data_IF_772363378431
#
_entry.id   IF_772363378431
#
_cell.length_a   1.000
_cell.length_b   1.000
_cell.length_c   1.000
_cell.angle_alpha   90.00
_cell.angle_beta   90.00
_cell.angle_gamma   90.00
#
_symmetry.space_group_name_H-M   'P 1'
#
loop_
_entity.id
_entity.type
_entity.pdbx_description
1 polymer ?
#
# COMPACT_ATOMS: atom_id res chain seq x y z
N UNK A 1 4.54 0.27 32.65
CA UNK A 1 4.66 -0.86 32.10
C UNK A 1 5.96 -0.97 31.15
N UNK A 2 6.29 -0.02 29.86
CA UNK A 2 7.50 0.43 29.21
C UNK A 2 8.51 0.71 30.22
N UNK A 3 8.54 1.77 31.01
CA UNK A 3 9.66 1.85 31.83
C UNK A 3 10.42 0.83 32.80
N UNK A 4 9.13 -0.47 33.37
CA UNK A 4 9.83 -1.29 34.21
C UNK A 4 10.64 -1.74 33.46
N UNK A 5 10.05 -2.14 31.74
CA UNK A 5 10.75 -3.61 31.37
C UNK A 5 12.29 -2.52 30.93
N UNK A 6 12.33 -1.30 30.86
CA UNK A 6 13.44 -0.46 30.32
C UNK A 6 14.91 -0.67 31.70
N UNK A 7 14.43 -0.29 32.77
CA UNK A 7 14.96 -0.42 33.77
C UNK A 7 15.31 -1.87 33.68
N UNK A 8 14.58 -3.01 33.97
CA UNK A 8 15.08 -4.68 34.49
C UNK A 8 16.02 -4.90 32.68
N UNK A 9 15.99 -3.84 31.66
CA UNK A 9 16.74 -4.48 30.47
C UNK A 9 18.47 -3.74 30.69
N UNK A 10 18.16 -2.40 31.20
CA UNK A 10 19.22 -2.19 31.66
C UNK A 10 20.09 -2.77 32.88
N UNK A 11 19.59 -3.41 34.13
CA UNK A 11 19.67 -3.92 35.28
C UNK A 11 20.82 -5.40 34.98
N UNK A 12 20.18 -5.62 33.95
CA UNK A 12 20.50 -7.31 33.36
C UNK A 12 21.68 -6.68 32.44
N UNK A 13 22.32 -5.43 31.96
CA UNK A 13 23.76 -5.48 31.42
C UNK A 13 23.19 -5.03 29.40
N UNK A 14 21.64 -4.64 29.55
CA UNK A 14 21.53 -4.44 27.94
C UNK A 14 21.61 -3.12 27.94
N UNK A 15 22.58 -2.44 26.34
CA UNK A 15 22.32 -0.99 26.63
C UNK A 15 20.84 -0.39 26.00
N UNK A 16 20.93 0.67 26.35
CA UNK A 16 19.60 1.67 26.01
C UNK A 16 19.90 2.34 24.49
N UNK A 17 18.45 1.83 24.19
CA UNK A 17 18.73 2.73 23.15
C UNK A 17 17.55 3.28 22.36
N UNK A 18 17.31 4.51 21.91
CA UNK A 18 16.83 5.61 21.83
C UNK A 18 15.60 5.29 20.53
N UNK A 19 16.46 4.78 19.46
CA UNK A 19 15.80 4.34 18.56
C UNK A 19 16.18 2.14 17.47
N UNK A 20 15.35 1.89 18.03
CA UNK A 20 15.31 0.48 17.81
C UNK A 20 15.70 -0.12 16.31
N UNK A 21 15.45 0.80 15.14
CA UNK A 21 15.50 1.23 13.98
C UNK A 21 16.55 1.87 13.34
N UNK A 22 17.54 2.20 14.29
CA UNK A 22 18.77 3.04 13.82
C UNK A 22 19.82 2.70 14.38
N UNK A 23 20.84 3.64 14.07
CA UNK A 23 22.51 3.05 13.90
C UNK A 23 22.71 1.25 14.90
N UNK A 24 21.95 1.71 16.54
CA UNK A 24 22.26 0.83 17.15
C UNK A 24 20.56 0.50 17.56
N UNK A 25 20.82 -0.88 16.68
CA UNK A 25 19.67 -2.10 17.22
C UNK A 25 19.16 -2.79 18.22
N UNK A 26 21.13 -3.17 18.48
CA UNK A 26 21.07 -4.37 20.03
C UNK A 26 20.88 -3.30 21.17
N UNK A 27 20.19 -3.47 22.29
CA UNK A 27 19.92 -3.54 23.01
C UNK A 27 18.27 -3.24 24.15
N UNK A 28 17.78 -2.65 24.29
CA UNK A 28 16.58 -1.98 25.17
C UNK A 28 15.77 -0.77 24.85
N UNK A 29 14.75 -0.83 24.22
CA UNK A 29 14.47 0.35 23.76
C UNK A 29 12.92 0.72 24.10
N UNK A 30 11.99 2.19 23.87
CA UNK A 30 11.03 1.90 24.01
C UNK A 30 10.35 1.99 22.45
N UNK A 31 9.12 0.92 22.12
CA UNK A 31 9.03 0.61 20.92
C UNK A 31 7.23 1.84 20.94
N UNK A 32 7.39 1.69 19.47
CA UNK A 32 6.32 2.78 18.99
C UNK A 32 5.07 1.90 18.52
N UNK A 33 3.82 2.30 19.36
CA UNK A 33 2.58 1.48 18.56
C UNK A 33 1.73 2.24 18.46
N UNK A 34 0.75 1.57 17.37
CA UNK A 34 -0.34 2.09 17.21
C UNK A 34 -1.61 2.03 18.12
N UNK A 35 -1.26 3.30 19.24
CA UNK A 35 -2.29 2.93 20.16
C UNK A 35 -2.43 4.23 20.33
N UNK A 36 -3.91 5.25 20.88
CA UNK A 36 -4.59 6.06 20.87
C UNK A 36 -5.70 5.61 21.69
N UNK A 37 -5.50 6.87 23.06
CA UNK A 37 -6.34 6.43 24.25
C UNK A 37 -6.44 4.90 24.20
N UNK A 38 -5.67 4.22 25.06
CA UNK A 38 -5.78 3.04 25.52
C UNK A 38 -6.22 1.67 24.42
N UNK A 39 -6.49 2.01 22.84
CA UNK A 39 -7.04 1.44 22.12
C UNK A 39 -5.83 1.29 20.99
N UNK A 40 -6.19 -0.06 20.69
CA UNK A 40 -5.51 0.06 18.99
C UNK A 40 -5.87 0.48 17.88
N UNK A 41 -5.14 1.87 16.82
CA UNK A 41 -5.41 2.24 16.28
C UNK A 41 -4.88 2.42 15.43
N UNK A 42 -6.21 1.81 14.14
CA UNK A 42 -5.87 1.59 13.27
C UNK A 42 -5.51 2.32 11.94
N UNK A 43 -5.18 2.08 10.65
CA UNK A 43 -4.89 3.31 9.96
C UNK A 43 -6.57 3.53 9.53
N UNK A 44 -7.67 2.59 9.54
CA UNK A 44 -8.67 2.99 9.36
C UNK A 44 -9.38 3.96 10.13
N UNK A 45 -9.30 3.61 11.75
CA UNK A 45 -9.77 4.54 12.73
C UNK A 45 -8.81 5.93 12.33
N UNK A 46 -7.65 5.66 12.23
CA UNK A 46 -7.06 7.10 12.59
C UNK A 46 -7.49 7.97 11.16
N UNK A 47 -7.60 7.32 10.17
CA UNK A 47 -7.64 8.18 9.02
C UNK A 47 -8.97 7.95 7.96
N UNK A 48 -9.29 7.00 7.66
CA UNK A 48 -9.91 6.78 6.91
C UNK A 48 -11.34 7.15 7.61
N UNK A 49 -12.41 6.71 8.97
CA UNK A 49 -13.03 7.04 9.09
C UNK A 49 -13.77 8.50 9.74
N UNK A 50 -12.49 9.45 10.03
CA UNK A 50 -12.14 10.95 9.68
C UNK A 50 -13.03 11.61 8.37
N UNK A 51 -12.15 10.99 7.10
CA UNK A 51 -12.51 11.63 6.01
C UNK A 51 -13.47 10.86 5.70
N UNK A 52 -14.56 10.11 5.71
CA UNK A 52 -15.57 9.29 5.49
C UNK A 52 -16.58 10.50 5.30
N UNK A 53 -16.49 11.58 6.08
CA UNK A 53 -17.75 13.09 6.58
C UNK A 53 -17.37 13.99 5.24
N UNK A 54 -16.25 13.92 4.46
CA UNK A 54 -16.15 14.99 3.59
C UNK A 54 -16.69 15.00 2.57
N UNK A 55 -17.67 13.97 1.57
CA UNK A 55 -18.25 13.79 0.82
C UNK A 55 -17.61 13.89 -0.41
N UNK A 56 -16.12 14.06 -0.71
CA UNK A 56 -15.13 13.81 -1.88
C UNK A 56 -14.33 12.10 -1.30
N UNK A 57 -14.72 11.38 -0.84
CA UNK A 57 -14.32 10.29 -0.42
C UNK A 57 -14.93 8.94 -0.99
N UNK A 58 -15.19 7.95 -1.59
CA UNK A 58 -15.79 6.88 -1.38
C UNK A 58 -15.22 5.58 -1.47
N UNK A 59 -15.61 4.48 -0.57
CA UNK A 59 -15.09 3.57 -0.48
C UNK A 59 -15.81 2.26 -0.63
N UNK A 60 -15.09 1.45 -1.29
CA UNK A 60 -15.77 0.23 -1.89
C UNK A 60 -15.24 -1.32 -0.97
N UNK A 61 -16.39 -1.82 -0.25
CA UNK A 61 -15.52 -3.00 0.32
C UNK A 61 -16.33 -4.30 -0.36
N UNK A 62 -15.54 -5.65 0.00
CA UNK A 62 -16.37 -6.92 -0.70
C UNK A 62 -15.81 -6.72 -1.98
N UNK A 63 -15.09 -5.90 -2.87
CA UNK A 63 -15.19 -5.89 -4.03
C UNK A 63 -12.85 -6.78 -4.19
N UNK A 64 -13.51 -7.65 -5.35
CA UNK A 64 -12.04 -8.04 -6.19
C UNK A 64 -11.65 -7.51 -7.22
N UNK A 65 -10.43 -6.48 -6.83
CA UNK A 65 -9.83 -6.09 -8.05
C UNK A 65 -8.77 -6.83 -8.68
N UNK A 66 -9.20 -7.12 -10.23
CA UNK A 66 -8.60 -8.57 -10.73
C UNK A 66 -7.81 -7.43 -12.25
N UNK A 67 -7.52 -6.33 -12.48
CA UNK A 67 -6.44 -5.77 -13.19
C UNK A 67 -6.37 -4.20 -13.16
N UNK A 68 -5.11 -4.05 -13.48
CA UNK A 68 -5.63 -2.16 -13.83
C UNK A 68 -5.99 -2.28 -15.22
N UNK A 69 -6.29 -1.07 -15.67
CA UNK A 69 -6.08 -1.11 -17.48
C UNK A 69 -5.81 0.34 -17.56
N UNK A 70 -4.75 -0.01 -18.50
CA UNK A 70 -4.16 0.49 -19.00
C UNK A 70 -4.84 1.28 -20.81
N UNK A 71 -4.46 2.54 -20.97
CA UNK A 71 -4.06 3.06 -22.09
C UNK A 71 -3.10 3.42 -22.67
N UNK A 72 -2.38 2.56 -23.99
CA UNK A 72 -0.94 3.12 -23.72
C UNK A 72 -0.09 2.52 -22.43
N UNK A 73 1.00 3.57 -22.38
CA UNK A 73 1.95 3.36 -20.91
C UNK A 73 0.89 4.36 -19.93
N UNK A 74 -0.41 4.58 -19.67
CA UNK A 74 -0.80 5.35 -18.93
C UNK A 74 -2.40 4.24 -18.41
N UNK A 75 -2.06 3.99 -16.58
CA UNK A 75 -3.12 3.78 -16.15
C UNK A 75 -4.28 4.65 -15.94
N UNK A 76 -5.60 4.21 -16.39
CA UNK A 76 -6.63 5.01 -16.21
C UNK A 76 -7.60 4.50 -15.78
N UNK A 77 -7.31 3.40 -15.09
CA UNK A 77 -8.70 2.62 -14.21
C UNK A 77 -7.93 1.44 -13.36
N UNK A 78 -9.27 0.76 -13.11
CA UNK A 78 -9.43 -0.62 -12.22
C UNK A 78 -11.02 -1.46 -12.61
N UNK A 79 -10.07 -3.00 -13.55
CA UNK A 79 -11.77 -3.88 -12.96
C UNK A 79 -11.67 -4.03 -11.68
N UNK A 80 -12.51 -4.23 -11.31
CA UNK A 80 -13.15 -4.81 -10.09
C UNK A 80 -14.53 -6.20 -10.49
N UNK A 81 -14.51 -7.36 -9.66
CA UNK A 81 -15.44 -8.31 -9.44
C UNK A 81 -16.42 -7.90 -8.09
N UNK A 82 -17.67 -7.24 -8.15
CA UNK A 82 -18.08 -7.04 -7.10
C UNK A 82 -19.71 -8.02 -7.34
N UNK A 83 -19.84 -8.44 -6.32
CA UNK A 83 -20.77 -9.89 -6.12
C UNK A 83 -21.09 -10.54 -7.22
N UNK A 84 -19.94 -11.09 -7.97
CA UNK A 84 -19.76 -11.64 -9.20
C UNK A 84 -19.77 -10.97 -10.86
N UNK A 85 -20.49 -9.70 -10.63
CA UNK A 85 -20.09 -8.87 -11.75
C UNK A 85 -18.88 -7.72 -11.77
N UNK A 86 -18.64 -8.20 -12.95
CA UNK A 86 -17.25 -7.37 -13.34
C UNK A 86 -17.13 -5.55 -13.81
N UNK A 87 -16.77 -4.90 -13.07
CA UNK A 87 -17.22 -3.59 -13.42
C UNK A 87 -16.26 -2.99 -13.49
N UNK A 88 -15.99 -1.21 -14.32
CA UNK A 88 -14.74 -0.74 -14.18
C UNK A 88 -14.82 0.61 -13.93
N UNK A 89 -13.81 1.02 -13.00
CA UNK A 89 -13.74 1.90 -12.77
C UNK A 89 -12.82 3.04 -12.78
N UNK A 90 -12.70 4.44 -13.76
CA UNK A 90 -11.85 4.86 -14.26
C UNK A 90 -11.18 6.01 -13.39
N UNK A 91 -9.83 6.77 -13.68
CA UNK A 91 -9.46 7.46 -12.67
C UNK A 91 -8.26 8.04 -13.42
N UNK A 92 -8.14 8.78 -12.96
CA UNK A 92 -6.95 9.76 -13.85
C UNK A 92 -5.28 9.85 -12.63
N UNK A 93 -5.45 8.91 -11.75
CA UNK A 93 -4.20 8.47 -11.13
C UNK A 93 -4.66 6.71 -9.97
N UNK A 94 -3.89 5.83 -10.38
CA UNK A 94 -4.33 4.76 -9.60
C UNK A 94 -3.12 4.60 -8.19
N UNK A 95 -3.13 4.41 -7.35
CA UNK A 95 -2.25 3.67 -6.56
C UNK A 95 -2.95 2.60 -5.97
N UNK A 96 -1.65 1.54 -6.05
CA UNK A 96 -1.66 0.41 -5.43
C UNK A 96 -1.09 0.33 -3.93
N UNK A 97 -1.80 0.07 -3.46
CA UNK A 97 -1.73 -0.22 -1.29
C UNK A 97 -1.99 -1.62 -0.97
N UNK A 98 -2.11 -2.52 -2.00
CA UNK A 98 -2.42 -3.89 -1.86
C UNK A 98 -1.31 -5.04 -0.83
N UNK A 99 -0.23 -4.42 -0.53
CA UNK A 99 0.70 -4.83 0.11
C UNK A 99 2.10 -5.07 -0.80
N UNK A 100 3.13 -6.19 -0.08
CA UNK A 100 3.99 -6.56 -0.83
C UNK A 100 3.96 -7.68 -2.00
N UNK A 101 2.66 -8.31 -1.77
CA UNK A 101 2.93 -9.32 -2.56
C UNK A 101 1.45 -9.00 -3.39
N UNK A 102 0.46 -8.76 -3.07
CA UNK A 102 -1.07 -8.44 -3.47
C UNK A 102 -0.44 -7.22 -4.77
N UNK A 103 0.04 -6.03 -4.61
CA UNK A 103 0.28 -5.18 -5.68
C UNK A 103 1.24 -6.05 -6.59
N UNK A 104 2.55 -6.39 -6.39
CA UNK A 104 2.88 -7.28 -7.49
C UNK A 104 2.47 -8.07 -8.64
N UNK A 105 1.86 -8.99 -7.85
CA UNK A 105 0.70 -9.93 -8.14
C UNK A 105 -0.55 -9.27 -8.78
N UNK A 106 -0.88 -8.09 -8.87
CA UNK A 106 -1.71 -7.00 -9.36
C UNK A 106 -0.99 -6.70 -10.94
N UNK A 107 0.25 -6.25 -11.02
CA UNK A 107 0.60 -5.79 -12.36
C UNK A 107 0.65 -6.75 -12.92
N UNK A 108 1.58 -7.62 -12.56
CA UNK A 108 1.67 -8.82 -13.21
C UNK A 108 0.18 -9.40 -14.53
N UNK A 109 -1.04 -9.34 -13.37
CA UNK A 109 -2.42 -9.64 -13.93
C UNK A 109 -2.65 -8.97 -15.03
N UNK A 110 -2.17 -7.76 -14.80
CA UNK A 110 -2.80 -6.36 -15.55
C UNK A 110 -1.52 -6.21 -17.34
N UNK A 111 -1.02 -7.65 -17.19
CA UNK A 111 0.55 -7.19 -18.42
C UNK A 111 1.27 -6.76 -18.06
N UNK A 112 1.81 -6.39 -16.80
CA UNK A 112 3.19 -5.81 -16.50
C UNK A 112 4.35 -6.74 -15.58
N UNK A 113 5.14 -6.76 -16.60
CA UNK A 113 5.95 -7.75 -15.76
C UNK A 113 7.04 -8.03 -17.24
N UNK A 114 8.17 -9.32 -16.68
CA UNK A 114 8.59 -9.87 -17.58
C UNK A 114 7.93 -10.65 -18.57
N UNK A 115 8.06 -10.07 -19.83
CA UNK A 115 7.22 -10.64 -20.95
C UNK A 115 7.55 -12.61 -21.46
N UNK A 116 8.54 -13.06 -21.20
CA UNK A 116 8.42 -14.15 -21.28
C UNK A 116 7.85 -14.79 -19.97
N UNK A 117 8.31 -14.58 -18.61
CA UNK A 117 7.11 -15.04 -17.32
C UNK A 117 5.37 -15.19 -17.66
N UNK A 118 5.11 -13.92 -17.95
CA UNK A 118 3.87 -13.31 -18.30
C UNK A 118 3.23 -14.06 -19.42
N UNK A 119 4.14 -14.51 -21.01
CA UNK A 119 3.76 -15.60 -21.86
C UNK A 119 3.57 -16.99 -20.92
N UNK A 120 4.11 -17.44 -19.77
CA UNK A 120 4.25 -18.40 -19.97
C UNK A 120 3.47 -19.01 -19.13
N UNK A 121 3.00 -18.15 -18.63
CA UNK A 121 1.39 -18.13 -17.71
C UNK A 121 0.08 -17.51 -18.37
N UNK A 122 -0.12 -17.46 -19.77
CA UNK A 122 -0.57 -17.09 -20.51
C UNK A 122 -1.33 -15.42 -20.57
N UNK A 123 -0.26 -14.55 -19.93
CA UNK A 123 -1.06 -13.12 -19.35
C UNK A 123 -0.13 -12.36 -20.57
N UNK A 124 -1.09 -11.73 -21.83
CA UNK A 124 -0.69 -11.07 -22.77
C UNK A 124 0.45 -9.48 -21.83
N UNK A 125 1.27 -9.55 -22.86
CA UNK A 125 2.40 -8.32 -21.80
C UNK A 125 1.69 -7.28 -22.54
N UNK A 126 1.30 -6.02 -21.66
CA UNK A 126 1.17 -4.53 -22.25
C UNK A 126 2.13 -3.99 -21.88
N UNK A 127 2.86 -4.02 -20.99
CA UNK A 127 4.20 -3.28 -20.72
C UNK A 127 5.31 -3.60 -19.85
N UNK A 128 6.22 -3.11 -20.38
CA UNK A 128 7.93 -3.79 -20.13
C UNK A 128 7.94 -2.70 -18.33
N UNK A 129 8.58 -3.76 -17.71
CA UNK A 129 8.81 -3.79 -15.64
C UNK A 129 9.66 -1.67 -16.25
N UNK A 130 10.56 -1.76 -17.20
CA UNK A 130 11.78 -0.71 -16.70
C UNK A 130 11.42 1.00 -16.72
N UNK A 131 9.72 0.59 -17.42
CA UNK A 131 9.48 2.18 -18.12
C UNK A 131 8.86 2.86 -16.51
N UNK A 132 7.87 1.81 -16.20
CA UNK A 132 7.19 2.37 -14.89
C UNK A 132 7.13 3.00 -13.91
N UNK A 133 8.50 2.30 -13.15
CA UNK A 133 9.20 2.46 -12.36
C UNK A 133 9.82 4.01 -11.96
N UNK A 134 10.67 4.49 -13.55
CA UNK A 134 11.33 5.22 -13.12
C UNK A 134 10.33 6.74 -13.92
N UNK A 135 8.76 7.11 -13.85
CA UNK A 135 8.41 7.72 -13.96
C UNK A 135 7.18 8.17 -13.11
N UNK A 136 7.19 7.40 -12.04
CA UNK A 136 6.39 7.59 -10.77
C UNK A 136 6.66 8.63 -9.64
N UNK A 137 8.07 9.35 -9.84
CA UNK A 137 8.62 10.49 -8.58
C UNK A 137 8.23 11.30 -9.34
N UNK A 138 8.13 11.83 -10.21
CA UNK A 138 8.10 13.36 -10.91
C UNK A 138 6.61 13.64 -11.00
N UNK A 139 5.84 14.26 -10.38
CA UNK A 139 4.71 15.55 -10.43
C UNK A 139 4.02 15.97 -9.07
N UNK A 140 4.50 17.07 -9.12
CA UNK A 140 3.67 17.70 -8.00
C UNK A 140 2.81 18.65 -9.11
N UNK A 141 1.33 18.97 -8.38
CA UNK A 141 1.11 20.15 -9.62
C UNK A 141 -0.80 19.07 -9.39
N UNK A 142 -2.14 19.53 -9.20
CA UNK A 142 -3.47 19.34 -9.09
C UNK A 142 -3.96 18.82 -9.20
N UNK A 143 -5.13 18.52 -8.34
CA UNK A 143 -5.22 16.78 -8.04
C UNK A 143 -6.14 16.08 -8.77
N UNK A 144 -6.17 15.68 -9.66
CA UNK A 144 -7.46 14.57 -10.32
C UNK A 144 -7.61 13.83 -9.23
N UNK A 145 -8.81 13.38 -9.33
CA UNK A 145 -9.80 11.89 -8.69
C UNK A 145 -8.49 10.92 -8.60
N UNK A 146 -8.37 10.12 -7.06
CA UNK A 146 -7.11 9.02 -7.07
C UNK A 146 -8.14 7.62 -6.81
N UNK A 147 -7.54 6.79 -7.28
CA UNK A 147 -7.88 5.27 -6.99
C UNK A 147 -6.70 4.56 -6.15
N UNK A 148 -7.67 4.21 -4.78
CA UNK A 148 -6.28 3.44 -3.86
C UNK A 148 -7.00 1.94 -4.19
N UNK A 149 -6.07 0.79 -4.22
CA UNK A 149 -6.69 -0.35 -4.39
C UNK A 149 -5.01 -1.00 -3.77
#
# INVERSE_FOLDING_TARGET
>A
MHDAGLLAGQQAGYPLTDDMNGYQQEGVGKMDATIHQGKRWSAASAYLHPALSRGNLSTLTNVMVTKVLFEGKKAVGIEVVEKGVTKNYRAAEIILSGGAINSPQLLLLSGVGDANHLKDVSIETDQSIIEIILKGWHRSGSSPARCWC
#
